data_IF_649279623701
#
_entry.id   IF_649279623701
#
_cell.length_a   1.000
_cell.length_b   1.000
_cell.length_c   1.000
_cell.angle_alpha   90.00
_cell.angle_beta   90.00
_cell.angle_gamma   90.00
#
_symmetry.space_group_name_H-M   'P 1'
#
loop_
_entity.id
_entity.type
_entity.pdbx_description
1 polymer ?
#
# COMPACT_ATOMS: atom_id res chain seq x y z
N UNK A 1 1.88 -24.34 -7.16
CA UNK A 1 3.05 -23.61 -7.14
C UNK A 1 4.14 -24.27 -6.16
N UNK A 2 5.28 -24.28 -6.95
CA UNK A 2 6.44 -24.95 -6.19
C UNK A 2 6.73 -23.65 -5.26
N UNK A 3 7.48 -24.29 -4.24
CA UNK A 3 7.84 -23.64 -2.70
C UNK A 3 8.08 -22.31 -3.01
N UNK A 4 9.36 -22.20 -3.96
CA UNK A 4 10.44 -20.84 -4.55
C UNK A 4 9.21 -19.98 -5.49
N UNK A 5 8.31 -20.42 -6.43
CA UNK A 5 7.69 -19.56 -7.04
C UNK A 5 6.05 -18.93 -5.84
N UNK A 6 5.93 -19.65 -5.38
CA UNK A 6 4.88 -19.01 -3.77
C UNK A 6 5.67 -17.52 -2.77
N UNK A 7 7.07 -18.27 -2.53
CA UNK A 7 7.87 -17.07 -2.32
C UNK A 7 8.11 -15.76 -2.62
N UNK A 8 8.31 -16.32 -4.54
CA UNK A 8 8.33 -15.10 -5.68
C UNK A 8 7.49 -13.80 -5.42
N UNK A 9 5.99 -14.85 -5.66
CA UNK A 9 4.81 -14.03 -5.69
C UNK A 9 4.25 -13.31 -4.19
N UNK A 10 5.13 -13.97 -3.09
CA UNK A 10 4.88 -13.24 -1.71
C UNK A 10 5.87 -11.67 -2.03
N UNK A 11 6.98 -12.00 -2.17
CA UNK A 11 8.07 -10.89 -2.28
C UNK A 11 7.31 -9.96 -3.26
N UNK A 12 6.82 -10.25 -4.50
CA UNK A 12 6.25 -9.15 -5.62
C UNK A 12 5.41 -8.77 -4.37
N UNK A 13 4.62 -9.10 -3.85
CA UNK A 13 3.03 -8.33 -3.18
C UNK A 13 3.98 -7.86 -1.78
N UNK A 14 4.94 -8.40 -1.05
CA UNK A 14 5.75 -6.97 0.01
C UNK A 14 6.19 -5.91 -0.74
N UNK A 15 6.80 -6.19 -2.17
CA UNK A 15 7.52 -5.35 -2.56
C UNK A 15 6.56 -3.88 -3.12
N UNK A 16 5.29 -4.48 -3.83
CA UNK A 16 4.22 -3.45 -4.45
C UNK A 16 3.68 -2.94 -2.89
N UNK A 17 3.25 -3.29 -1.76
CA UNK A 17 3.11 -2.79 -0.78
C UNK A 17 3.81 -2.01 -0.25
N UNK A 18 5.05 -2.04 -0.30
CA UNK A 18 6.27 -0.92 -0.04
C UNK A 18 6.12 0.33 -1.28
N UNK A 19 6.59 -0.04 -2.40
CA UNK A 19 6.63 0.50 -3.05
C UNK A 19 5.12 1.94 -2.91
N UNK A 20 3.86 1.12 -2.61
CA UNK A 20 2.65 1.88 -2.33
C UNK A 20 2.38 3.05 -1.46
N UNK A 21 3.61 2.65 -0.21
CA UNK A 21 3.42 4.09 0.58
C UNK A 21 4.90 4.58 0.49
N UNK A 22 5.56 4.49 -0.30
CA UNK A 22 6.70 5.59 -0.68
C UNK A 22 6.55 7.16 -0.66
N UNK A 23 5.26 7.28 -1.38
CA UNK A 23 4.25 8.67 -1.56
C UNK A 23 4.25 9.38 -0.57
N UNK A 24 4.48 8.56 0.37
CA UNK A 24 3.74 9.51 2.25
C UNK A 24 4.99 9.56 2.93
N UNK A 25 6.66 8.75 2.16
CA UNK A 25 7.76 9.28 3.34
C UNK A 25 8.08 10.24 2.28
N UNK A 26 7.49 11.32 1.57
CA UNK A 26 8.07 12.26 1.34
C UNK A 26 7.28 13.43 1.76
N UNK A 27 6.11 13.30 2.45
CA UNK A 27 5.51 14.82 2.98
C UNK A 27 5.69 14.41 4.42
N UNK A 28 6.66 13.85 5.16
CA UNK A 28 6.72 13.60 6.58
C UNK A 28 8.32 14.09 6.35
N UNK A 29 8.59 14.63 7.57
CA UNK A 29 9.62 15.29 8.42
C UNK A 29 11.01 14.10 8.11
N UNK A 30 10.60 12.90 9.09
CA UNK A 30 11.97 11.66 9.31
C UNK A 30 11.38 10.18 8.91
N UNK A 31 12.39 9.45 8.69
CA UNK A 31 12.34 8.12 8.23
C UNK A 31 11.74 7.29 8.81
N UNK A 32 11.29 7.49 10.19
CA UNK A 32 10.57 7.05 10.98
C UNK A 32 9.17 6.14 10.34
N UNK A 33 8.57 7.10 9.56
CA UNK A 33 7.31 6.27 9.33
C UNK A 33 7.72 5.40 8.31
N UNK A 34 8.80 5.84 7.40
CA UNK A 34 8.77 4.52 6.02
C UNK A 34 9.26 3.12 6.93
N UNK A 35 10.23 3.42 7.85
CA UNK A 35 10.39 1.89 8.46
C UNK A 35 9.10 1.00 9.11
N UNK A 36 8.56 2.03 9.34
CA UNK A 36 7.12 1.84 9.64
C UNK A 36 6.11 0.93 8.86
N UNK A 37 6.25 1.54 8.12
CA UNK A 37 5.38 1.36 6.82
C UNK A 37 6.27 -0.14 5.88
N UNK A 38 7.60 0.14 6.08
CA UNK A 38 7.80 -1.02 5.44
C UNK A 38 7.84 -2.34 6.10
N UNK A 39 7.82 -2.65 7.71
CA UNK A 39 7.28 -3.72 8.39
C UNK A 39 5.38 -3.68 8.18
N UNK A 40 4.74 -2.90 8.42
CA UNK A 40 3.30 -3.08 8.12
C UNK A 40 3.06 -4.24 6.52
N UNK A 41 3.79 -3.53 5.74
CA UNK A 41 4.10 -4.24 4.49
C UNK A 41 4.20 -5.68 4.35
N UNK A 42 5.30 -5.94 5.24
CA UNK A 42 5.64 -6.92 5.45
C UNK A 42 5.70 -8.17 5.90
N UNK A 43 4.98 -8.08 7.26
CA UNK A 43 5.08 -8.75 8.26
C UNK A 43 3.52 -9.29 7.58
N UNK A 44 2.54 -8.79 7.69
CA UNK A 44 1.40 -9.56 7.32
C UNK A 44 1.27 -10.22 6.16
N UNK A 45 2.24 -9.95 5.32
CA UNK A 45 2.28 -11.05 4.21
C UNK A 45 3.55 -12.17 4.51
N UNK A 46 3.83 -12.02 5.45
CA UNK A 46 4.61 -13.08 6.42
C UNK A 46 4.25 -14.03 6.66
N UNK A 47 3.17 -13.19 7.92
CA UNK A 47 1.76 -14.38 8.89
C UNK A 47 1.08 -14.81 7.60
N UNK A 48 0.45 -14.52 6.32
CA UNK A 48 -0.40 -15.12 5.66
C UNK A 48 0.59 -15.99 5.14
N UNK A 49 1.56 -16.21 4.83
CA UNK A 49 2.57 -17.04 3.73
C UNK A 49 3.45 -17.95 4.54
N UNK A 50 3.61 -17.83 5.86
CA UNK A 50 3.57 -19.07 7.17
C UNK A 50 2.83 -19.79 7.41
N UNK A 51 1.79 -18.89 7.79
CA UNK A 51 0.05 -19.69 7.96
C UNK A 51 -0.74 -20.25 6.55
N UNK A 52 -0.04 -20.39 5.50
CA UNK A 52 -0.45 -21.13 3.91
C UNK A 52 -1.06 -22.63 3.54
N UNK A 53 -0.44 -23.02 5.03
CA UNK A 53 -0.85 -24.74 4.99
C UNK A 53 -2.00 -24.93 5.86
N UNK A 54 -2.67 -24.18 6.77
CA UNK A 54 -3.47 -23.99 7.79
C UNK A 54 -4.77 -23.77 6.91
N UNK A 55 -5.68 -24.18 7.59
CA UNK A 55 -7.45 -23.49 6.89
C UNK A 55 -6.96 -21.97 7.31
N UNK A 56 -7.92 -21.25 6.61
CA UNK A 56 -7.98 -19.65 6.25
C UNK A 56 -8.48 -19.33 7.55
N UNK A 57 -9.50 -19.95 8.26
CA UNK A 57 -9.49 -19.17 9.82
C UNK A 57 -8.64 -18.70 10.38
N UNK A 58 -7.69 -18.97 10.89
CA UNK A 58 -6.65 -18.99 12.28
C UNK A 58 -5.63 -17.12 11.61
N UNK A 59 -5.78 -17.07 10.23
CA UNK A 59 -4.91 -16.14 9.53
C UNK A 59 -5.41 -15.22 10.22
N UNK A 60 -6.58 -14.34 9.71
CA UNK A 60 -7.14 -13.32 10.16
C UNK A 60 -6.41 -12.69 12.26
N UNK A 61 -7.17 -13.69 12.96
CA UNK A 61 -7.11 -13.56 14.27
C UNK A 61 -5.52 -13.44 14.46
N UNK A 62 -4.80 -14.46 14.06
CA UNK A 62 -3.28 -14.20 14.03
C UNK A 62 -2.84 -12.59 13.77
N UNK A 63 -3.35 -12.37 12.35
CA UNK A 63 -2.94 -11.08 12.17
C UNK A 63 -3.54 -10.14 12.88
N UNK A 64 -4.58 -10.02 13.12
CA UNK A 64 -4.98 -8.86 13.93
C UNK A 64 -4.75 -8.91 15.59
N UNK A 65 -4.41 -10.10 16.04
CA UNK A 65 -3.08 -9.64 17.15
C UNK A 65 -1.63 -8.89 16.89
N UNK A 66 -1.26 -9.08 15.72
CA UNK A 66 0.44 -8.64 15.76
C UNK A 66 -0.33 -7.67 15.28
N UNK A 67 -1.02 -7.44 14.63
CA UNK A 67 -1.67 -5.57 14.02
C UNK A 67 -1.63 -4.88 15.72
N UNK A 68 -2.21 -5.44 16.03
CA UNK A 68 -2.91 -4.63 17.59
C UNK A 68 -1.43 -4.31 18.44
N UNK A 69 -0.46 -5.43 18.33
CA UNK A 69 1.01 -5.56 18.91
C UNK A 69 1.89 -4.03 18.39
N UNK A 70 1.66 -3.98 16.68
CA UNK A 70 2.21 -3.13 15.92
C UNK A 70 1.91 -1.72 16.02
N UNK A 71 0.61 -1.78 15.99
CA UNK A 71 -0.44 -0.54 16.15
C UNK A 71 0.52 0.10 17.63
N UNK A 72 0.60 -0.78 18.43
CA UNK A 72 1.15 -0.30 19.98
C UNK A 72 2.38 0.41 20.12
N UNK A 73 3.12 -0.54 19.09
CA UNK A 73 4.79 -0.72 18.71
C UNK A 73 5.04 1.09 17.87
N UNK A 74 4.01 1.25 17.18
CA UNK A 74 3.77 2.34 15.72
C UNK A 74 3.98 3.51 16.97
N UNK A 75 2.87 3.62 17.87
CA UNK A 75 1.97 4.89 18.93
C UNK A 75 3.51 4.87 19.54
N UNK A 76 4.09 4.07 20.12
CA UNK A 76 5.34 4.18 20.68
C UNK A 76 6.35 4.75 20.49
N UNK A 77 6.47 4.30 19.56
CA UNK A 77 8.01 4.54 18.68
C UNK A 77 7.90 6.57 18.10
N UNK A 78 6.14 6.59 17.69
CA UNK A 78 6.11 8.11 16.94
C UNK A 78 5.67 8.72 18.22
N UNK A 79 5.25 8.16 19.22
CA UNK A 79 5.47 9.17 20.82
C UNK A 79 6.74 9.94 21.23
N UNK A 80 7.73 9.26 21.26
CA UNK A 80 9.40 9.07 21.82
C UNK A 80 9.56 10.01 20.70
N UNK A 81 9.52 9.72 19.31
CA UNK A 81 9.91 10.64 18.23
C UNK A 81 9.88 12.25 18.35
N UNK A 82 7.95 12.27 18.51
CA UNK A 82 7.84 13.58 18.64
C UNK A 82 7.38 14.28 19.75
N UNK A 83 8.58 13.54 20.78
CA UNK A 83 8.57 13.97 22.28
C UNK A 83 6.65 14.34 22.69
N UNK A 84 5.66 13.63 22.24
CA UNK A 84 4.08 13.88 23.10
C UNK A 84 4.03 12.65 24.40
N UNK A 85 3.81 13.95 25.26
CA UNK A 85 3.68 13.28 27.17
C UNK A 85 2.42 12.54 26.69
N UNK A 86 2.22 11.24 27.70
CA UNK A 86 0.91 10.17 27.66
C UNK A 86 1.26 9.20 28.08
N UNK A 87 0.25 8.78 28.62
CA UNK A 87 0.24 6.84 28.53
C UNK A 87 0.02 6.47 27.28
N UNK A 88 0.36 5.32 27.13
CA UNK A 88 -0.04 4.22 25.58
C UNK A 88 -1.18 4.02 25.09
N UNK A 89 -1.80 4.42 26.56
CA UNK A 89 -3.53 4.27 26.05
C UNK A 89 -4.19 4.77 25.70
N UNK A 90 -3.88 6.06 26.17
CA UNK A 90 -4.57 7.37 25.75
C UNK A 90 -3.86 8.39 24.60
N UNK A 91 -2.58 7.78 24.40
CA UNK A 91 -2.01 8.19 23.06
C UNK A 91 -2.63 7.47 21.71
N UNK A 92 -2.82 5.86 22.14
CA UNK A 92 -3.47 4.89 21.27
C UNK A 92 -4.67 5.47 20.32
N UNK A 93 -5.70 5.78 21.99
CA UNK A 93 -7.83 5.72 21.73
C UNK A 93 -7.46 7.17 20.82
N UNK A 94 -6.86 8.36 21.48
CA UNK A 94 -6.70 9.45 20.35
C UNK A 94 -6.30 9.31 19.22
N UNK A 95 -5.38 8.69 18.91
CA UNK A 95 -4.78 8.35 17.66
C UNK A 95 -5.98 7.46 16.77
N UNK A 96 -6.96 6.65 17.55
CA UNK A 96 -7.46 5.81 16.52
C UNK A 96 -8.70 6.51 16.69
N UNK A 97 -9.11 7.44 17.07
CA UNK A 97 -10.62 8.76 17.34
C UNK A 97 -9.69 9.58 16.25
N UNK A 98 -8.77 10.38 16.47
CA UNK A 98 -8.50 11.54 15.82
C UNK A 98 -7.45 11.80 14.59
N UNK A 99 -6.82 9.91 13.98
CA UNK A 99 -6.07 10.11 12.93
C UNK A 99 -6.65 10.41 11.46
N UNK A 100 -7.78 10.20 11.06
CA UNK A 100 -8.26 10.48 10.05
C UNK A 100 -8.03 11.88 9.78
N UNK A 101 -8.80 12.33 10.84
CA UNK A 101 -9.13 13.98 10.43
C UNK A 101 -7.43 14.37 10.49
N UNK A 102 -6.59 14.17 10.90
CA UNK A 102 -5.13 14.78 11.19
C UNK A 102 -4.69 14.29 10.38
N UNK A 103 -4.40 12.93 10.13
CA UNK A 103 -4.17 13.11 8.27
C UNK A 103 -4.45 13.88 7.01
N UNK A 104 -5.53 13.93 7.11
CA UNK A 104 -6.44 14.91 6.00
C UNK A 104 -6.33 16.44 6.26
N UNK A 105 -5.90 16.87 7.38
CA UNK A 105 -6.18 18.37 7.73
C UNK A 105 -3.97 18.86 8.28
N UNK A 106 -2.93 17.95 8.09
CA UNK A 106 -1.86 17.96 8.64
C UNK A 106 -1.14 18.88 7.69
N UNK A 107 -0.72 20.13 8.46
CA UNK A 107 0.25 20.80 7.35
C UNK A 107 1.59 19.80 6.90
N UNK A 108 1.82 20.18 5.38
CA UNK A 108 2.94 19.74 5.29
C UNK A 108 4.31 20.60 5.57
N UNK A 109 5.55 20.05 6.23
CA UNK A 109 5.84 18.57 6.14
C UNK A 109 4.96 18.04 7.43
N UNK A 110 4.74 16.74 7.27
CA UNK A 110 3.82 16.07 8.47
C UNK A 110 5.04 15.49 9.47
N UNK A 111 4.63 15.72 10.74
CA UNK A 111 5.48 14.90 12.07
C UNK A 111 5.14 14.00 12.45
N UNK A 112 6.17 12.69 12.73
CA UNK A 112 5.21 11.67 12.56
C UNK A 112 4.54 11.17 13.63
N UNK A 113 3.76 11.49 14.41
CA UNK A 113 3.29 11.47 15.75
C UNK A 113 1.99 10.60 15.60
N UNK A 114 2.14 9.63 16.72
CA UNK A 114 0.93 8.81 16.81
C UNK A 114 -0.44 8.89 16.13
N UNK A 115 -1.13 9.90 16.14
CA UNK A 115 -2.07 10.32 15.34
C UNK A 115 -2.21 10.56 13.96
N UNK A 116 -1.21 10.75 13.25
CA UNK A 116 -0.92 10.57 11.56
C UNK A 116 0.05 9.82 11.58
N UNK A 117 0.63 8.66 12.07
CA UNK A 117 1.24 7.52 11.64
C UNK A 117 0.14 6.31 11.91
N UNK A 118 -1.20 6.23 12.71
CA UNK A 118 -1.21 5.03 12.95
C UNK A 118 -2.22 4.44 11.35
N UNK A 119 -3.11 5.73 11.24
CA UNK A 119 -3.81 5.24 9.55
C UNK A 119 -3.12 4.92 8.64
N UNK A 120 -1.96 5.19 8.40
CA UNK A 120 -0.92 5.17 6.99
C UNK A 120 -0.52 3.32 7.52
N UNK A 121 -0.44 3.03 8.68
CA UNK A 121 0.11 1.83 9.41
C UNK A 121 -1.14 0.56 8.93
N UNK A 122 -2.04 1.35 9.74
CA UNK A 122 -3.17 0.10 9.48
C UNK A 122 -3.63 -0.31 7.88
N UNK A 123 -3.88 0.80 7.26
CA UNK A 123 -4.10 0.65 5.86
C UNK A 123 -2.94 -0.31 5.05
N UNK A 124 -1.67 0.08 5.53
CA UNK A 124 -0.70 -0.76 4.86
C UNK A 124 -0.83 -2.17 5.46
N UNK A 125 -0.97 -2.64 6.40
CA UNK A 125 -1.28 -3.42 7.22
C UNK A 125 -2.44 -4.16 6.60
N UNK A 126 -4.10 -3.55 5.97
CA UNK A 126 -4.82 -4.34 5.45
C UNK A 126 -4.53 -4.72 4.19
N UNK A 127 -3.98 -3.42 3.63
CA UNK A 127 -3.67 -3.59 2.23
C UNK A 127 -2.57 -4.82 1.71
N UNK A 128 -1.32 -5.17 2.66
CA UNK A 128 -0.67 -6.24 2.19
C UNK A 128 -1.62 -7.78 2.77
N UNK A 129 -2.04 -7.53 3.96
CA UNK A 129 -3.04 -8.73 4.01
C UNK A 129 -3.85 -9.58 2.68
N UNK A 130 -4.83 -8.43 2.39
CA UNK A 130 -5.57 -8.80 1.72
C UNK A 130 -4.51 -8.96 0.62
N UNK A 131 -3.71 -8.15 0.16
CA UNK A 131 -2.78 -8.86 -1.35
C UNK A 131 -2.48 -10.36 -1.23
N UNK A 132 -2.13 -10.63 0.04
CA UNK A 132 -1.60 -11.46 0.22
C UNK A 132 -2.53 -13.16 0.36
N UNK A 133 -3.81 -12.80 1.17
CA UNK A 133 -4.71 -13.29 1.03
C UNK A 133 -5.10 -14.28 -0.29
N UNK A 134 -5.40 -12.92 -1.11
CA UNK A 134 -6.01 -13.47 -2.65
C UNK A 134 -4.94 -13.85 -3.54
N UNK A 135 -3.93 -13.25 -3.59
CA UNK A 135 -2.57 -14.08 -4.60
C UNK A 135 -1.74 -14.95 -3.99
N UNK A 136 -1.43 -14.94 -3.08
CA UNK A 136 -0.52 -16.18 -2.61
C UNK A 136 -1.42 -17.60 -2.37
N UNK A 137 -2.44 -17.17 -1.33
CA UNK A 137 -3.26 -18.32 -0.96
C UNK A 137 -4.73 -18.78 -2.07
N UNK A 138 -5.49 -17.46 -2.24
CA UNK A 138 -6.20 -17.57 -2.78
C UNK A 138 -5.70 -17.73 -5.01
N UNK A 139 -4.71 -17.71 -4.88
CA UNK A 139 -3.43 -17.88 -6.20
C UNK A 139 -4.22 -16.97 -7.30
N UNK A 140 -5.19 -15.71 -6.89
CA UNK A 140 -5.52 -15.34 -7.86
C UNK A 140 -4.84 -13.80 -8.14
N UNK A 141 -3.39 -14.05 -8.29
CA UNK A 141 -2.13 -13.06 -8.14
C UNK A 141 -2.74 -11.22 -8.82
N UNK A 142 -3.59 -11.30 -10.19
CA UNK A 142 -3.71 -10.17 -10.23
C UNK A 142 -4.99 -9.39 -9.71
N UNK A 143 -6.00 -9.86 -9.24
CA UNK A 143 -6.68 -9.61 -7.88
C UNK A 143 -5.92 -8.92 -6.86
N UNK A 144 -5.00 -9.94 -6.35
CA UNK A 144 -4.11 -9.51 -5.00
C UNK A 144 -2.81 -8.80 -5.40
N UNK A 145 -2.96 -7.63 -6.57
CA UNK A 145 -2.37 -6.65 -6.91
C UNK A 145 -3.82 -5.15 -6.87
N UNK A 146 -4.62 -5.73 -6.46
CA UNK A 146 -5.98 -4.39 -6.45
C UNK A 146 -5.36 -4.02 -5.16
N UNK A 147 -5.17 -4.44 -3.60
CA UNK A 147 -5.16 -3.45 -2.51
C UNK A 147 -3.83 -2.82 -2.61
N UNK A 148 -2.90 -3.27 -2.75
CA UNK A 148 -1.58 -2.24 -2.95
C UNK A 148 -1.92 -1.37 -4.05
N UNK A 149 -2.71 -1.52 -5.14
CA UNK A 149 -2.50 -0.40 -6.13
C UNK A 149 -3.57 0.48 -6.07
N UNK A 150 -4.72 0.31 -4.66
CA UNK A 150 -5.81 1.05 -4.09
C UNK A 150 -4.78 2.14 -3.28
N UNK A 151 -4.13 1.25 -2.38
CA UNK A 151 -3.40 1.78 -1.03
C UNK A 151 -2.12 3.10 -1.95
N UNK A 152 -1.70 2.44 -2.96
CA UNK A 152 -0.66 3.51 -4.23
C UNK A 152 -1.40 4.63 -4.97
N UNK A 153 -2.64 4.74 -4.82
CA UNK A 153 -3.77 5.50 -5.35
C UNK A 153 -4.11 6.27 -4.24
N UNK A 154 -4.24 5.84 -2.86
CA UNK A 154 -4.45 6.66 -2.10
C UNK A 154 -3.10 7.80 -1.57
N UNK A 155 -2.08 7.15 -1.50
CA UNK A 155 -0.86 8.02 -0.96
C UNK A 155 -0.82 8.79 -2.43
N UNK A 156 -0.91 8.53 -3.39
CA UNK A 156 -0.96 9.93 -3.94
C UNK A 156 -2.00 10.84 -4.35
N UNK A 157 -3.21 10.35 -3.84
CA UNK A 157 -4.92 11.28 -3.63
C UNK A 157 -4.05 12.04 -2.16
N UNK A 158 -3.69 11.29 -1.50
CA UNK A 158 -3.28 12.18 0.04
C UNK A 158 -2.06 12.92 0.00
N UNK A 159 -1.18 12.96 -1.02
CA UNK A 159 0.24 13.52 -1.02
C UNK A 159 -0.38 15.01 -2.30
N UNK A 160 -1.21 14.73 -2.96
CA UNK A 160 -1.44 15.97 -3.77
C UNK A 160 -0.39 16.17 -4.75
N UNK A 161 -0.89 17.41 -5.71
CA UNK A 161 0.55 17.85 -6.73
C UNK A 161 1.48 18.40 -5.80
N UNK A 162 1.44 18.13 -4.29
CA UNK A 162 2.53 19.15 -3.39
C UNK A 162 4.24 18.16 -3.41
N UNK A 163 4.18 17.31 -4.15
CA UNK A 163 5.25 16.26 -4.50
C UNK A 163 5.53 16.17 -5.94
N UNK A 164 7.04 16.89 -6.02
CA UNK A 164 7.97 16.72 -7.36
C UNK A 164 7.33 15.29 -7.85
N UNK A 165 7.35 15.24 -9.65
CA UNK A 165 6.75 14.25 -9.97
C UNK A 165 7.80 13.42 -10.04
N UNK A 166 7.80 11.81 -9.65
CA UNK A 166 8.91 11.24 -9.11
C UNK A 166 8.30 9.96 -10.49
N UNK A 167 9.75 10.08 -11.75
CA UNK A 167 8.60 8.73 -12.37
C UNK A 167 9.27 7.22 -12.05
N UNK A 168 10.66 7.46 -11.44
CA UNK A 168 10.89 5.66 -11.13
C UNK A 168 9.92 5.24 -10.15
N UNK A 169 9.08 5.42 -9.51
CA UNK A 169 8.26 4.47 -8.13
C UNK A 169 7.18 3.94 -9.22
N UNK A 170 6.40 4.84 -10.11
CA UNK A 170 5.33 4.02 -10.87
C UNK A 170 5.99 2.95 -11.94
N UNK A 171 7.54 3.28 -12.51
CA UNK A 171 8.09 2.36 -13.09
C UNK A 171 8.22 1.45 -12.14
N UNK A 172 8.83 1.30 -10.72
CA UNK A 172 9.41 0.17 -9.68
C UNK A 172 8.43 -0.48 -9.51
N UNK A 173 7.06 0.16 -9.36
CA UNK A 173 5.69 -0.29 -9.15
C UNK A 173 5.41 -1.45 -10.00
N UNK A 174 5.21 -0.71 -11.24
CA UNK A 174 5.17 -1.37 -12.17
C UNK A 174 6.21 -3.08 -12.74
N UNK A 175 7.55 -2.68 -12.28
CA UNK A 175 8.11 -3.61 -12.70
C UNK A 175 8.01 -4.88 -11.65
N UNK A 176 7.63 -4.56 -10.65
CA UNK A 176 7.95 -5.42 -9.56
C UNK A 176 6.25 -6.18 -9.63
N UNK A 177 5.48 -5.95 -10.22
CA UNK A 177 4.33 -6.22 -10.19
C UNK A 177 4.29 -7.37 -11.71
N UNK A 178 4.88 -6.66 -12.56
CA UNK A 178 5.74 -8.02 -14.08
C UNK A 178 6.08 -9.20 -13.07
N UNK A 179 7.46 -9.11 -12.79
CA UNK A 179 7.86 -10.48 -12.07
C UNK A 179 7.02 -10.75 -11.82
N UNK A 180 6.29 -10.43 -10.49
CA UNK A 180 5.07 -11.25 -9.59
C UNK A 180 4.37 -12.07 -10.84
N UNK A 181 3.80 -11.50 -12.18
CA UNK A 181 2.85 -12.16 -13.03
C UNK A 181 3.82 -13.24 -13.37
N UNK A 182 5.11 -12.89 -14.24
CA UNK A 182 5.84 -13.78 -14.67
C UNK A 182 6.03 -15.23 -13.91
N UNK A 183 6.00 -15.15 -12.60
CA UNK A 183 6.32 -15.69 -11.72
C UNK A 183 5.30 -16.83 -11.51
N UNK A 184 3.90 -16.35 -11.54
CA UNK A 184 3.00 -16.70 -11.59
C UNK A 184 2.48 -17.87 -12.77
N UNK A 185 2.18 -17.05 -13.68
CA UNK A 185 1.37 -17.37 -15.48
C UNK A 185 2.31 -18.42 -16.08
N UNK A 186 3.64 -19.08 -15.55
CA UNK A 186 4.33 -19.82 -16.50
C UNK A 186 3.95 -21.28 -16.10
N UNK A 187 2.62 -21.21 -14.95
CA UNK A 187 2.66 -22.66 -14.33
C UNK A 187 1.15 -23.00 -15.45
N UNK A 188 0.23 -22.42 -15.91
CA UNK A 188 -1.11 -22.52 -16.60
C UNK A 188 -0.45 -23.03 -17.82
N UNK A 189 0.38 -22.87 -18.35
CA UNK A 189 0.92 -23.46 -19.91
C UNK A 189 1.73 -25.26 -19.64
N UNK A 190 1.75 -25.28 -18.32
CA UNK A 190 2.46 -26.56 -18.27
C UNK A 190 1.50 -27.68 -17.91
N UNK A 191 0.52 -27.90 -17.66
CA UNK A 191 -0.89 -28.38 -17.46
C UNK A 191 -1.61 -28.82 -18.96
N UNK A 192 -1.52 -27.93 -19.79
CA UNK A 192 -2.45 -28.13 -21.52
C UNK A 192 -1.61 -29.40 -21.74
N UNK A 193 -2.46 -30.42 -22.15
CA UNK A 193 -1.82 -31.98 -22.47
C UNK A 193 -0.41 -31.38 -24.02
N UNK A 194 0.44 -32.39 -24.17
CA UNK A 194 1.61 -32.32 -25.06
C UNK A 194 1.03 -31.08 -26.45
N UNK A 195 0.74 -29.96 -26.36
CA UNK A 195 1.19 -28.97 -27.65
C UNK A 195 2.47 -29.08 -27.83
N UNK A 196 2.65 -29.27 -29.12
CA UNK A 196 3.60 -29.29 -30.17
C UNK A 196 4.56 -28.25 -29.67
N UNK A 197 5.80 -28.09 -30.27
CA UNK A 197 6.51 -26.75 -29.60
C UNK A 197 5.96 -25.60 -30.37
N UNK A 198 5.73 -26.25 -31.82
CA UNK A 198 5.45 -24.89 -32.48
C UNK A 198 3.88 -24.32 -32.10
N UNK A 199 2.56 -25.11 -31.48
CA UNK A 199 1.69 -24.15 -30.97
C UNK A 199 1.76 -23.74 -29.79
N UNK A 200 2.75 -23.91 -28.84
CA UNK A 200 3.26 -23.41 -27.76
C UNK A 200 3.95 -22.05 -28.19
N UNK A 201 4.70 -22.13 -29.01
CA UNK A 201 5.34 -20.84 -29.78
C UNK A 201 4.71 -19.87 -30.13
N UNK A 202 3.67 -20.57 -30.76
CA UNK A 202 2.97 -19.37 -31.71
C UNK A 202 1.10 -19.03 -30.62
N UNK A 203 1.15 -19.93 -29.59
CA UNK A 203 0.70 -19.00 -28.38
C UNK A 203 1.21 -18.34 -27.65
N UNK A 204 2.47 -19.05 -27.02
CA UNK A 204 3.29 -17.57 -26.09
C UNK A 204 3.38 -15.89 -27.07
N UNK A 205 3.53 -16.26 -28.54
CA UNK A 205 3.56 -15.08 -29.40
C UNK A 205 2.10 -14.04 -29.66
N UNK A 206 1.42 -14.70 -29.62
CA UNK A 206 -0.04 -14.12 -29.33
C UNK A 206 -0.13 -13.70 -27.91
N UNK A 207 0.03 -14.36 -27.25
CA UNK A 207 0.06 -13.91 -25.84
C UNK A 207 0.75 -12.39 -25.59
N UNK A 208 2.04 -12.40 -25.91
CA UNK A 208 3.50 -11.70 -25.77
C UNK A 208 2.65 -10.07 -26.59
N UNK A 209 2.47 -11.01 -27.64
CA UNK A 209 1.77 -10.01 -28.71
C UNK A 209 0.32 -8.92 -28.04
N UNK A 210 -0.65 -9.38 -27.95
CA UNK A 210 -1.67 -8.74 -27.21
C UNK A 210 -1.84 -8.44 -25.92
N UNK A 211 -0.42 -8.69 -25.20
CA UNK A 211 -0.07 -7.97 -24.09
C UNK A 211 0.86 -6.79 -24.21
N UNK A 212 1.36 -6.80 -25.21
CA UNK A 212 1.82 -5.86 -25.60
C UNK A 212 1.07 -4.66 -26.09
N UNK A 213 0.00 -4.90 -27.13
CA UNK A 213 -0.95 -4.08 -27.24
C UNK A 213 -1.75 -3.26 -26.30
N UNK A 214 -2.20 -4.29 -25.33
CA UNK A 214 -2.67 -3.59 -24.45
C UNK A 214 -1.86 -2.89 -23.58
N UNK A 215 -0.73 -2.81 -23.33
CA UNK A 215 0.52 -2.26 -22.60
C UNK A 215 0.56 -0.56 -23.43
N UNK A 216 0.71 -1.01 -24.89
CA UNK A 216 0.59 0.43 -25.48
C UNK A 216 -0.11 0.97 -25.67
N UNK A 217 -1.67 0.69 -25.47
CA UNK A 217 -3.26 1.34 -25.61
C UNK A 217 -3.23 1.65 -24.00
N UNK A 218 -2.94 1.29 -22.76
CA UNK A 218 -3.16 1.67 -21.61
C UNK A 218 -1.79 2.34 -21.46
N UNK A 219 -0.82 2.65 -22.21
CA UNK A 219 0.44 4.06 -22.00
C UNK A 219 -0.05 5.16 -23.09
N UNK A 220 -0.44 4.70 -23.95
CA UNK A 220 -1.29 5.94 -24.84
C UNK A 220 -2.38 6.45 -24.37
N UNK A 221 -3.15 5.96 -23.40
CA UNK A 221 -4.54 5.90 -23.06
C UNK A 221 -3.97 7.22 -22.20
N UNK A 222 -3.05 6.53 -21.03
CA UNK A 222 -2.70 7.58 -19.74
C UNK A 222 -1.78 8.56 -20.37
N UNK A 223 -1.00 8.41 -21.54
CA UNK A 223 -0.56 9.72 -22.37
C UNK A 223 -1.87 10.61 -22.24
N UNK A 224 -2.87 10.47 -23.10
CA UNK A 224 -3.84 11.34 -23.70
C UNK A 224 -4.60 11.83 -22.72
N UNK A 225 -5.01 11.02 -21.37
CA UNK A 225 -6.06 11.72 -20.66
C UNK A 225 -5.53 12.19 -19.46
N UNK A 226 -4.04 11.99 -19.03
CA UNK A 226 -3.13 12.52 -17.70
C UNK A 226 -3.01 13.86 -18.10
N UNK A 227 -3.19 14.64 -19.10
CA UNK A 227 -2.75 16.46 -19.56
C UNK A 227 -4.18 16.61 -19.20
N UNK A 228 -5.40 16.42 -19.97
CA UNK A 228 -6.96 16.75 -19.56
C UNK A 228 -7.40 16.83 -18.41
N UNK A 229 -7.00 15.83 -17.36
CA UNK A 229 -6.80 15.40 -16.15
C UNK A 229 -6.53 16.67 -15.15
N UNK A 230 -5.03 16.60 -15.47
CA UNK A 230 -4.03 17.48 -15.20
C UNK A 230 -4.49 19.24 -15.14
N UNK A 231 -5.02 19.61 -16.53
CA UNK A 231 -5.98 20.84 -16.54
C UNK A 231 -7.04 20.78 -15.96
N UNK A 232 -7.61 19.75 -15.50
CA UNK A 232 -9.27 19.84 -14.73
C UNK A 232 -9.20 20.30 -13.21
N UNK A 233 -8.09 19.36 -12.51
CA UNK A 233 -7.79 19.75 -11.12
C UNK A 233 -6.94 21.71 -11.67
N UNK A 234 -7.67 22.61 -11.60
CA UNK A 234 -7.82 23.96 -11.37
C UNK A 234 -7.11 24.22 -10.21
N UNK A 235 -6.37 25.34 -10.52
CA UNK A 235 -5.41 26.59 -9.34
C UNK A 235 -6.37 26.97 -8.57
N UNK A 236 -7.35 25.97 -7.89
CA UNK A 236 -8.27 26.99 -6.78
C UNK A 236 -8.08 25.84 -5.57
N UNK A 237 -6.95 26.15 -4.36
CA UNK A 237 -6.98 25.85 -3.63
C UNK A 237 -7.92 25.46 -2.67
N UNK A 238 -8.82 24.12 -2.89
CA UNK A 238 -10.00 24.05 -1.87
C UNK A 238 -9.44 23.89 -0.70
N UNK A 239 -10.56 24.73 0.14
CA UNK A 239 -9.97 24.56 1.79
C UNK A 239 -10.22 23.38 2.48
N UNK A 240 -9.54 22.26 2.65
CA UNK A 240 -9.68 21.17 3.28
C UNK A 240 -10.59 21.15 4.63
N UNK A 241 -10.34 22.31 5.29
CA UNK A 241 -11.05 22.46 6.97
C UNK A 241 -12.59 22.68 6.63
N UNK A 242 -13.18 22.80 4.88
CA UNK A 242 -14.26 22.83 4.82
C UNK A 242 -15.29 21.22 5.37
N UNK A 243 -14.76 20.34 4.91
CA UNK A 243 -14.83 19.15 4.85
C UNK A 243 -15.01 18.21 6.42
N UNK A 244 -14.50 18.71 7.05
CA UNK A 244 -13.77 17.69 8.66
C UNK A 244 -14.51 18.73 9.63
N UNK A 245 -14.95 18.06 10.68
CA UNK A 245 -15.22 19.10 11.73
C UNK A 245 -13.70 18.96 12.92
N UNK A 246 -13.91 20.04 13.32
CA UNK A 246 -12.19 20.69 14.36
C UNK A 246 -11.89 19.35 14.76
N UNK A 247 -10.72 18.81 15.23
CA UNK A 247 -10.42 18.01 16.20
C UNK A 247 -10.82 18.91 17.63
N UNK A 248 -11.43 17.65 18.44
CA UNK A 248 -11.36 17.94 20.02
C UNK A 248 -9.92 18.77 20.38
N UNK A 249 -10.01 19.91 21.04
CA UNK A 249 -9.27 20.35 21.36
C UNK A 249 -9.57 19.99 23.09
N UNK A 250 -8.40 19.44 24.26
CA UNK A 250 -8.07 19.59 25.14
C UNK A 250 -8.22 21.19 25.68
N UNK A 251 -8.93 21.37 26.91
CA UNK A 251 -9.21 22.72 27.70
C UNK A 251 -7.88 23.35 27.84
N UNK A 252 -6.51 22.46 27.93
CA UNK A 252 -5.29 22.94 28.30
C UNK A 252 -4.90 24.09 26.49
N UNK A 253 -5.28 23.40 25.44
CA UNK A 253 -4.91 23.68 24.03
C UNK A 253 -6.04 24.91 23.62
N UNK A 254 -7.12 24.98 24.32
CA UNK A 254 -8.35 26.19 24.10
C UNK A 254 -7.85 27.25 25.01
N UNK A 255 -7.30 27.15 25.65
CA UNK A 255 -6.41 28.70 26.77
C UNK A 255 -5.46 28.06 27.40
N UNK A 256 -4.23 28.61 26.85
CA UNK A 256 -3.00 28.70 27.73
C UNK A 256 -2.57 29.48 28.68
N UNK A 257 -3.60 30.43 29.60
CA UNK A 257 -3.84 31.24 30.01
C UNK A 257 -4.50 30.86 31.15
#
# INVERSE_FOLDING_TARGET
MSRLRGGLVALAIAGLTVLATLPLARIYHTHLLTWLLVGAAIVPVAISTALRRLPAYPVAPVSVLVLAGYTLLAVRLSAQAGQVPGSLATLWLDAVRNGIPRVLTALIPIEPQPDTVLVPVVATWLAGLAAAELGVRGRHVLLGYAPPTLLYLGSLILVGPNARPVLWQPLAFAGTAIVGLAASGRTRLAGVPELTRSVRLSLRVRLAAGSSAALVLILGLALAVAPVLAHRVGHAPTDPRRYVAPPSLDAQDENPL
#
